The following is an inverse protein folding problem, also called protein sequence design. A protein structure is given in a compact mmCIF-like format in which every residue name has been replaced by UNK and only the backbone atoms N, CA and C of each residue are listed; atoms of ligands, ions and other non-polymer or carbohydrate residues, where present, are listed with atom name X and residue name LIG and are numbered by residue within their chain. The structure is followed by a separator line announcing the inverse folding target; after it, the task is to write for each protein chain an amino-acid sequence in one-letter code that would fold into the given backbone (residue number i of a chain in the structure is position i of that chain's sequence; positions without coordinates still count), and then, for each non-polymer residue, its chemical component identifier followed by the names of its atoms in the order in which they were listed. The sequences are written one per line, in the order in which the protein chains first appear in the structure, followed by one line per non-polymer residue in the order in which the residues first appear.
data_IF_202753450790
#
_entry.id   IF_202753450790
#
_cell.length_a   1.000
_cell.length_b   1.000
_cell.length_c   1.000
_cell.angle_alpha   90.00
_cell.angle_beta   90.00
_cell.angle_gamma   90.00
#
_symmetry.space_group_name_H-M   'P 1'
#
loop_
_entity.id
_entity.type
_entity.pdbx_description
1 polymer ?
#
# COMPACT_ATOMS: atom_id res chain seq x y z
N UNK A 1 1.21 37.63 -2.83
CA UNK A 1 1.94 36.57 -3.49
C UNK A 1 1.89 35.39 -3.00
N UNK A 2 0.19 34.26 -2.92
CA UNK A 2 -0.08 33.27 -2.48
C UNK A 2 0.91 31.89 -2.43
N UNK A 3 2.01 31.96 -1.71
CA UNK A 3 2.76 30.42 -2.05
C UNK A 3 1.89 29.69 -1.74
N UNK A 4 1.30 28.56 -2.52
CA UNK A 4 0.75 27.38 -2.18
C UNK A 4 1.50 26.71 -1.34
N UNK A 5 1.14 25.97 -0.67
CA UNK A 5 1.48 25.31 0.75
C UNK A 5 1.73 23.69 -0.49
N UNK A 6 2.55 23.18 -1.05
CA UNK A 6 2.41 21.79 -1.59
C UNK A 6 2.41 20.86 0.01
N UNK A 7 1.34 20.16 -0.22
CA UNK A 7 1.58 19.10 0.92
C UNK A 7 2.54 17.86 0.21
N UNK A 8 2.95 16.80 1.17
CA UNK A 8 3.26 16.18 0.37
C UNK A 8 2.13 14.75 -0.22
N UNK A 9 1.21 15.42 0.00
CA UNK A 9 0.11 13.86 -0.54
C UNK A 9 -0.37 14.92 -1.38
N UNK A 10 -0.05 16.11 -1.85
CA UNK A 10 -0.45 17.21 -3.70
C UNK A 10 0.84 16.66 -4.25
N UNK A 11 1.66 16.31 -3.69
CA UNK A 11 3.32 15.99 -4.58
C UNK A 11 2.89 14.33 -5.40
N UNK A 12 2.29 13.41 -4.28
CA UNK A 12 2.36 12.27 -4.18
C UNK A 12 1.48 12.00 -5.19
N UNK A 13 0.04 12.90 -5.24
CA UNK A 13 -0.67 12.84 -6.16
C UNK A 13 -0.66 12.99 -7.78
N UNK A 14 0.10 14.17 -7.56
CA UNK A 14 0.55 15.02 -8.92
C UNK A 14 1.79 13.39 -9.22
N UNK A 15 2.49 13.27 -8.62
CA UNK A 15 3.06 12.61 -9.36
C UNK A 15 3.03 11.09 -9.64
N UNK A 16 1.26 10.71 -9.16
CA UNK A 16 1.26 9.19 -9.15
C UNK A 16 0.24 9.55 -10.48
N UNK A 17 -0.33 10.90 -10.69
CA UNK A 17 -1.12 11.27 -11.95
C UNK A 17 -0.21 11.25 -12.77
N UNK A 18 0.80 11.39 -13.38
CA UNK A 18 1.88 11.55 -14.81
C UNK A 18 2.59 10.74 -15.23
N UNK A 19 2.92 9.38 -13.54
CA UNK A 19 4.06 8.46 -13.88
C UNK A 19 3.07 6.94 -13.44
N UNK A 20 2.22 7.41 -12.44
CA UNK A 20 1.73 6.47 -12.13
C UNK A 20 0.60 5.51 -13.55
N UNK A 21 1.12 4.40 -14.20
CA UNK A 21 0.50 3.48 -14.77
C UNK A 21 -0.95 3.43 -14.18
N UNK A 22 -2.05 3.34 -14.91
CA UNK A 22 -3.05 3.24 -14.22
C UNK A 22 -3.62 2.38 -13.19
N UNK A 23 -2.77 1.48 -12.50
CA UNK A 23 -2.57 0.72 -11.09
C UNK A 23 -2.66 2.14 -10.14
N UNK A 24 -3.91 2.59 -10.02
CA UNK A 24 -4.34 3.03 -8.78
C UNK A 24 -4.33 1.53 -8.24
N UNK A 25 -3.20 0.58 -7.83
CA UNK A 25 -3.17 -0.45 -6.91
C UNK A 25 -4.27 -0.15 -5.67
N UNK A 26 -5.45 -0.90 -6.24
CA UNK A 26 -5.77 -0.81 -4.74
C UNK A 26 -5.17 -1.71 -3.56
N UNK A 27 -4.41 -1.43 -2.71
CA UNK A 27 -3.14 -1.96 -2.27
C UNK A 27 -3.94 -2.50 -0.84
N UNK A 28 -4.95 -1.46 -0.43
CA UNK A 28 -6.29 -2.13 0.49
C UNK A 28 -6.76 -3.98 -0.28
N UNK A 29 -7.11 -3.56 -1.49
CA UNK A 29 -7.76 -5.18 -1.90
C UNK A 29 -6.41 -6.01 -2.37
N UNK A 30 -5.24 -5.75 -2.74
CA UNK A 30 -4.12 -6.44 -2.33
C UNK A 30 -3.28 -7.43 -1.11
N UNK A 31 -3.77 -6.18 0.18
CA UNK A 31 -3.32 -6.54 0.83
C UNK A 31 -4.67 -7.87 1.81
N UNK A 32 -5.73 -7.43 1.25
CA UNK A 32 -6.81 -8.18 1.80
C UNK A 32 -6.91 -10.11 1.03
N UNK A 33 -6.47 -9.74 0.00
CA UNK A 33 -6.08 -11.33 -0.88
C UNK A 33 -4.50 -11.63 -1.09
N UNK A 34 -3.61 -11.34 0.22
CA UNK A 34 -2.64 -12.03 0.13
C UNK A 34 -2.21 -12.97 0.60
N UNK A 35 -1.68 -14.11 0.35
CA UNK A 35 -1.55 -15.78 0.47
C UNK A 35 -0.13 -16.13 0.35
N UNK A 36 -0.06 -17.09 1.23
CA UNK A 36 1.45 -17.48 1.19
C UNK A 36 0.92 -18.93 0.59
N UNK A 37 1.55 -18.36 -1.10
CA UNK A 37 1.62 -19.97 -1.90
C UNK A 37 2.77 -20.30 -2.05
N UNK A 38 3.95 -20.16 -1.20
CA UNK A 38 5.14 -20.80 -1.58
C UNK A 38 6.33 -20.35 -0.22
N UNK A 39 7.35 -19.54 -0.35
CA UNK A 39 8.05 -19.40 0.82
C UNK A 39 7.45 -17.97 1.34
N UNK A 40 7.83 -18.35 2.76
CA UNK A 40 7.54 -17.24 3.76
C UNK A 40 8.08 -16.28 3.24
N UNK A 41 9.35 -16.14 2.97
CA UNK A 41 10.23 -15.36 3.02
C UNK A 41 9.85 -14.37 1.68
N UNK A 42 9.17 -14.91 0.56
CA UNK A 42 8.71 -14.29 -0.25
C UNK A 42 7.19 -13.61 0.23
N UNK A 43 6.64 -14.50 0.94
CA UNK A 43 4.86 -13.43 1.74
C UNK A 43 4.91 -12.48 2.46
N UNK A 44 6.93 -12.30 3.30
CA UNK A 44 6.70 -11.49 3.94
C UNK A 44 6.79 -10.67 3.31
N UNK A 45 8.16 -10.25 2.28
CA UNK A 45 8.55 -9.51 1.53
C UNK A 45 7.40 -8.60 0.64
N UNK A 46 6.47 -9.29 0.20
CA UNK A 46 5.14 -9.07 -0.27
C UNK A 46 4.29 -8.11 0.31
N UNK A 47 3.95 -8.90 1.70
CA UNK A 47 3.27 -8.21 2.56
C UNK A 47 3.68 -6.62 3.27
N UNK A 48 5.12 -7.12 3.63
CA UNK A 48 6.00 -5.41 3.95
C UNK A 48 5.69 -4.43 2.80
N UNK A 49 5.97 -5.06 1.27
CA UNK A 49 5.61 -3.79 0.15
C UNK A 49 4.36 -3.01 0.18
N UNK A 50 3.24 -4.10 0.09
CA UNK A 50 1.74 -3.51 0.80
C UNK A 50 1.70 -3.30 1.79
N UNK A 51 2.00 -3.24 3.09
CA UNK A 51 1.25 -3.01 4.15
C UNK A 51 2.16 -1.22 4.08
N UNK A 52 3.41 -0.80 3.73
CA UNK A 52 3.80 0.23 3.47
C UNK A 52 3.40 1.25 2.55
N UNK A 53 2.11 1.03 1.73
CA UNK A 53 1.52 1.55 0.76
C UNK A 53 0.35 1.53 0.91
N UNK A 54 -0.37 0.87 2.05
CA UNK A 54 -2.18 1.69 2.35
C UNK A 54 -2.02 2.79 3.46
N UNK A 55 -3.00 3.73 3.35
CA UNK A 55 -3.18 4.78 3.92
C UNK A 55 -4.25 3.91 4.80
N UNK A 56 -4.24 4.62 5.97
CA UNK A 56 -5.35 4.64 7.20
C UNK A 56 -5.80 3.21 7.49
N UNK A 57 -5.39 2.09 7.27
CA UNK A 57 -4.87 0.75 7.97
C UNK A 57 -4.91 0.76 9.76
N UNK A 58 -5.87 -0.01 10.39
CA UNK A 58 -5.67 -0.44 11.58
C UNK A 58 -4.37 -1.18 11.82
N UNK A 59 -3.24 -0.98 12.69
CA UNK A 59 -2.79 -1.86 12.89
C UNK A 59 -2.70 -3.01 13.59
N UNK A 60 -3.90 -3.78 14.50
CA UNK A 60 -4.72 -4.99 13.96
C UNK A 60 -4.89 -5.50 12.88
N UNK A 61 -5.64 -4.71 12.10
CA UNK A 61 -6.49 -5.31 10.32
C UNK A 61 -4.80 -5.30 9.85
N UNK A 62 -3.67 -4.96 9.93
CA UNK A 62 -2.59 -5.16 9.04
C UNK A 62 -1.92 -6.51 9.45
N UNK A 63 -2.66 -7.16 11.44
CA UNK A 63 -2.38 -8.56 11.54
C UNK A 63 -3.14 -9.31 11.88
N UNK A 64 -4.33 -9.08 11.32
CA UNK A 64 -5.35 -9.62 10.73
C UNK A 64 -5.31 -10.25 9.33
N UNK A 65 -4.98 -8.87 8.73
CA UNK A 65 -4.42 -9.77 7.15
C UNK A 65 -2.96 -10.30 7.01
N UNK A 66 -2.27 -10.15 7.86
CA UNK A 66 -1.23 -11.21 7.77
C UNK A 66 -1.55 -12.39 8.07
N UNK A 67 -1.82 -12.81 9.48
CA UNK A 67 -2.63 -14.21 10.04
C UNK A 67 -3.25 -14.64 9.04
N UNK A 68 -4.06 -14.12 8.66
CA UNK A 68 -5.28 -14.59 7.74
C UNK A 68 -4.85 -14.90 6.30
N UNK A 69 -3.33 -14.68 5.85
CA UNK A 69 -2.89 -14.65 4.01
C UNK A 69 -2.24 -15.67 5.03
N UNK A 70 -1.15 -16.12 6.01
CA UNK A 70 -0.30 -17.00 6.21
C UNK A 70 -1.30 -18.38 5.95
#
# INVERSE_FOLDING_TARGET
NRQRVITWGDFERELLTRFGTSDYHNYDEALTRIRQTGNLRDYLKEFERLSCRVRDWPETALVEAFVGGL
#
